data_IF_521261105885
#
_entry.id   IF_521261105885
#
_cell.length_a   1.000
_cell.length_b   1.000
_cell.length_c   1.000
_cell.angle_alpha   90.00
_cell.angle_beta   90.00
_cell.angle_gamma   90.00
#
_symmetry.space_group_name_H-M   'P 1'
#
loop_
_entity.id
_entity.type
_entity.pdbx_description
1 polymer ?
#
# COMPACT_ATOMS: atom_id res chain seq x y z
N UNK A 1 -10.24 -0.05 19.08
CA UNK A 1 -9.27 0.47 18.75
C UNK A 1 -9.05 0.40 17.04
N UNK A 2 -9.46 1.31 16.42
CA UNK A 2 -9.32 1.27 14.75
C UNK A 2 -8.06 0.79 13.62
N UNK A 3 -7.02 1.36 15.06
CA UNK A 3 -5.71 1.15 13.99
C UNK A 3 -4.38 0.93 15.25
N UNK A 4 -4.01 -0.70 15.24
CA UNK A 4 -2.85 -1.22 16.67
C UNK A 4 -1.74 -0.87 15.32
N UNK A 5 -0.76 -1.14 15.77
CA UNK A 5 0.22 -0.52 15.07
C UNK A 5 1.04 -1.56 14.06
N UNK A 6 0.16 -2.66 14.26
CA UNK A 6 0.05 -3.39 12.87
C UNK A 6 -0.99 -4.04 12.85
N UNK A 7 -2.09 -3.82 11.55
CA UNK A 7 -3.59 -4.04 11.22
C UNK A 7 -3.01 -5.04 9.45
N UNK A 8 -4.02 -6.28 9.69
CA UNK A 8 -4.15 -6.94 8.28
C UNK A 8 -5.47 -6.86 8.17
N UNK A 9 -6.45 -6.39 6.91
CA UNK A 9 -7.08 -6.65 6.52
C UNK A 9 -7.38 -7.28 4.99
N UNK A 10 -8.02 -8.31 5.03
CA UNK A 10 -8.66 -8.87 4.27
C UNK A 10 -10.07 -8.70 3.34
N UNK A 11 -9.62 -9.08 2.31
CA UNK A 11 -10.56 -8.09 1.31
C UNK A 11 -10.67 -9.17 0.24
N UNK A 12 -11.67 -9.50 -0.07
CA UNK A 12 -12.84 -10.61 -0.67
C UNK A 12 -12.96 -9.85 -2.02
N UNK A 13 -12.14 -9.46 -2.70
CA UNK A 13 -11.82 -8.83 -4.11
C UNK A 13 -11.31 -10.26 -5.01
N UNK A 14 -10.97 -9.95 -6.25
CA UNK A 14 -10.34 -10.27 -7.88
C UNK A 14 -9.12 -9.06 -8.30
N UNK A 15 -7.75 -10.19 -8.31
CA UNK A 15 -7.19 -9.54 -9.28
C UNK A 15 -7.42 -9.48 -10.65
N UNK A 16 -7.26 -8.29 -11.45
CA UNK A 16 -7.37 -8.13 -12.63
C UNK A 16 -5.41 -8.49 -13.55
N UNK A 17 -5.41 -8.82 -14.19
CA UNK A 17 -4.67 -9.16 -15.36
C UNK A 17 -4.24 -8.38 -16.51
N UNK A 18 -3.37 -7.38 -16.29
CA UNK A 18 -2.92 -6.69 -17.76
C UNK A 18 -1.67 -6.77 -18.12
N UNK A 19 -1.48 -7.70 -19.21
CA UNK A 19 0.00 -8.39 -19.80
C UNK A 19 0.34 -9.12 -18.89
N UNK A 20 1.80 -8.59 -18.18
CA UNK A 20 2.48 -9.61 -17.61
C UNK A 20 2.95 -9.08 -16.22
N UNK A 21 1.82 -7.83 -15.55
CA UNK A 21 1.72 -7.75 -13.82
C UNK A 21 0.39 -7.68 -13.62
N UNK A 22 -0.38 -7.52 -12.29
CA UNK A 22 -1.59 -7.80 -11.60
C UNK A 22 -1.84 -6.74 -10.93
N UNK A 23 -3.30 -5.75 -10.96
CA UNK A 23 -3.52 -4.92 -10.42
C UNK A 23 -4.85 -5.23 -9.84
N UNK A 24 -5.38 -4.68 -8.30
CA UNK A 24 -6.63 -4.66 -8.29
C UNK A 24 -7.00 -3.33 -7.46
N UNK A 25 -7.98 -3.14 -8.55
CA UNK A 25 -8.53 -1.99 -8.32
C UNK A 25 -9.26 -1.74 -6.46
N UNK A 26 -10.05 -2.86 -6.18
CA UNK A 26 -10.34 -2.60 -5.02
C UNK A 26 -9.55 -2.40 -3.83
N UNK A 27 -8.27 -3.12 -3.60
CA UNK A 27 -7.21 -2.84 -3.05
C UNK A 27 -6.76 -1.43 -3.38
N UNK A 28 -6.94 -0.82 -4.20
CA UNK A 28 -5.96 0.46 -4.55
C UNK A 28 -6.46 1.92 -3.78
N UNK A 29 -8.54 1.47 -4.21
CA UNK A 29 -9.00 2.16 -3.49
C UNK A 29 -9.70 2.14 -1.69
N UNK A 30 -9.10 1.06 -1.54
CA UNK A 30 -8.96 0.38 0.10
C UNK A 30 -7.69 1.25 0.48
N UNK A 31 -6.48 1.08 -0.07
CA UNK A 31 -5.91 2.00 0.46
C UNK A 31 -5.64 3.82 0.17
N UNK A 32 -6.15 4.38 -0.23
CA UNK A 32 -6.82 5.66 -0.55
C UNK A 32 -8.02 5.49 0.43
N UNK A 33 -8.74 4.95 1.20
CA UNK A 33 -9.47 5.19 2.22
C UNK A 33 -9.06 4.97 2.95
N UNK A 34 -7.83 3.87 3.71
CA UNK A 34 -7.26 4.15 5.08
C UNK A 34 -6.10 5.17 5.31
N UNK A 35 -6.03 5.98 4.25
CA UNK A 35 -5.39 7.30 3.84
C UNK A 35 -6.00 8.19 4.86
N UNK A 36 -7.24 8.39 4.12
CA UNK A 36 -8.11 9.39 4.39
C UNK A 36 -9.00 8.82 5.94
N UNK A 37 -8.94 8.02 6.60
CA UNK A 37 -9.23 7.54 7.79
C UNK A 37 -7.78 7.76 8.60
N UNK A 38 -6.73 7.39 8.33
CA UNK A 38 -5.69 7.61 9.42
C UNK A 38 -5.48 9.28 9.30
N UNK A 39 -5.86 10.15 8.45
CA UNK A 39 -5.86 11.49 8.43
C UNK A 39 -6.77 12.18 9.18
N UNK A 40 -8.15 11.58 9.27
CA UNK A 40 -8.97 12.25 9.80
C UNK A 40 -9.06 11.63 11.85
N UNK A 41 -8.38 10.53 11.92
CA UNK A 41 -8.83 9.99 13.14
C UNK A 41 -6.82 10.49 14.12
N UNK A 42 -6.25 11.08 13.07
CA UNK A 42 -4.99 11.34 13.84
C UNK A 42 -4.86 13.29 13.93
N UNK A 43 -5.94 13.57 13.60
CA UNK A 43 -6.35 15.14 13.38
C UNK A 43 -5.33 15.93 12.55
N UNK A 44 -4.72 15.09 11.14
CA UNK A 44 -4.31 15.40 10.50
C UNK A 44 -2.12 15.04 10.90
N UNK A 45 -2.09 14.42 11.84
CA UNK A 45 -0.80 14.07 12.06
C UNK A 45 0.02 13.17 11.11
N UNK A 46 -0.74 12.33 10.46
CA UNK A 46 -0.56 12.30 9.05
C UNK A 46 0.17 12.99 8.00
N UNK A 47 -0.27 14.41 8.34
CA UNK A 47 0.52 15.10 7.32
C UNK A 47 2.16 15.74 7.88
N UNK A 48 2.39 15.11 8.78
CA UNK A 48 3.66 15.11 9.17
C UNK A 48 5.12 14.79 8.73
N UNK A 49 4.43 13.33 8.36
CA UNK A 49 5.13 12.23 7.63
C UNK A 49 4.48 11.86 6.78
N UNK A 50 5.27 11.44 5.49
CA UNK A 50 4.95 10.69 4.23
C UNK A 50 4.39 9.43 4.44
N UNK A 51 2.80 9.13 3.85
CA UNK A 51 2.46 7.41 3.66
C UNK A 51 3.25 6.90 2.87
N UNK A 52 4.07 5.63 3.12
CA UNK A 52 4.23 4.88 2.42
C UNK A 52 3.83 3.46 1.80
N UNK A 53 3.17 3.56 0.43
CA UNK A 53 2.53 2.56 0.28
C UNK A 53 3.36 1.47 -0.88
N UNK A 54 3.36 0.34 -0.54
CA UNK A 54 4.09 -0.54 -1.34
C UNK A 54 3.21 -1.48 -1.83
N UNK A 55 3.38 -2.37 -2.77
CA UNK A 55 2.96 -2.85 -3.56
C UNK A 55 3.94 -3.86 -4.19
N UNK A 56 3.93 -5.27 -4.79
CA UNK A 56 4.71 -5.89 -5.46
C UNK A 56 4.95 -5.89 -6.56
N UNK A 57 4.02 -5.47 -7.36
CA UNK A 57 3.69 -5.06 -8.94
C UNK A 57 3.52 -3.65 -9.41
N UNK A 58 3.77 -3.90 -10.21
CA UNK A 58 4.55 -2.31 -10.91
C UNK A 58 3.17 -1.90 -11.34
N UNK A 59 1.82 -2.50 -12.23
CA UNK A 59 0.43 -2.19 -11.99
C UNK A 59 -0.16 -1.25 -10.90
N UNK A 60 0.04 -2.38 -10.09
CA UNK A 60 -1.03 -1.39 -8.68
C UNK A 60 -0.36 -0.56 -8.31
N UNK A 61 1.33 -0.68 -8.27
CA UNK A 61 1.96 0.91 -8.09
C UNK A 61 1.51 2.51 -9.40
N UNK A 62 1.45 1.57 -10.60
CA UNK A 62 0.82 3.01 -11.09
C UNK A 62 -0.87 3.14 -11.06
N UNK A 63 -1.85 1.90 -10.70
CA UNK A 63 -3.17 2.13 -9.68
C UNK A 63 -3.30 3.06 -9.09
N UNK A 64 -2.29 2.67 -8.23
CA UNK A 64 -2.46 3.47 -6.58
C UNK A 64 -2.56 5.02 -6.87
N UNK A 65 -1.26 5.51 -7.65
CA UNK A 65 -0.71 6.91 -8.14
C UNK A 65 -2.26 7.34 -8.68
N UNK A 66 -2.64 6.67 -9.65
CA UNK A 66 -3.74 7.20 -10.45
C UNK A 66 -5.38 7.86 -9.00
N UNK A 67 -5.58 6.55 -8.26
CA UNK A 67 -6.22 6.87 -7.35
C UNK A 67 -6.09 7.95 -6.61
N UNK A 68 -4.72 7.57 -5.89
CA UNK A 68 -4.45 9.17 -5.16
C UNK A 68 -4.09 11.07 -5.69
N UNK A 69 -4.10 10.72 -7.46
CA UNK A 69 -4.05 11.81 -8.02
C UNK A 69 -5.00 12.12 -8.04
N UNK A 70 -6.26 11.58 -8.39
CA UNK A 70 -7.72 11.53 -8.26
C UNK A 70 -8.33 12.21 -6.79
N UNK A 71 -7.58 11.66 -5.91
CA UNK A 71 -8.22 11.76 -4.51
C UNK A 71 -7.30 13.40 -3.81
N UNK A 72 -6.12 13.57 -4.06
CA UNK A 72 -5.40 14.67 -3.44
C UNK A 72 -4.86 15.78 -4.61
N UNK A 73 -5.71 15.32 -5.88
CA UNK A 73 -4.79 16.25 -7.12
C UNK A 73 -3.55 16.05 -7.44
N UNK A 74 -2.82 16.50 -7.95
CA UNK A 74 -1.17 16.44 -8.58
C UNK A 74 0.03 17.05 -7.12
N UNK A 75 -0.33 16.94 -6.41
CA UNK A 75 0.38 17.29 -5.00
C UNK A 75 0.42 15.88 -4.60
N UNK A 76 -0.16 14.95 -5.06
CA UNK A 76 -0.06 14.05 -3.71
C UNK A 76 0.74 13.90 -3.33
N UNK A 77 2.01 13.50 -4.44
CA UNK A 77 3.36 13.19 -3.58
C UNK A 77 4.11 13.80 -2.75
N UNK A 78 3.14 14.66 -2.17
CA UNK A 78 4.19 15.57 -0.32
C UNK A 78 3.34 14.60 0.36
N UNK A 79 2.08 13.90 -0.03
CA UNK A 79 1.41 13.53 1.47
C UNK A 79 1.75 11.86 1.41
N UNK A 80 1.91 11.00 0.22
CA UNK A 80 2.28 9.79 0.13
C UNK A 80 3.35 9.54 -0.59
N UNK A 81 4.08 8.08 -0.41
CA UNK A 81 5.36 8.01 -1.58
C UNK A 81 4.86 6.21 -1.94
N UNK A 82 4.38 5.93 -3.31
CA UNK A 82 4.38 4.95 -3.73
C UNK A 82 4.98 4.24 -4.80
N UNK A 83 5.93 2.95 -4.21
CA UNK A 83 6.88 2.80 -4.86
C UNK A 83 6.37 1.02 -4.98
N UNK A 84 7.15 0.25 -5.75
CA UNK A 84 7.64 -1.27 -5.72
C UNK A 84 8.18 -1.61 -4.68
N UNK A 85 8.37 -2.82 -4.33
CA UNK A 85 9.24 -3.13 -2.95
C UNK A 85 10.48 -2.98 -3.23
N UNK A 86 10.91 -3.82 -4.59
CA UNK A 86 12.16 -3.27 -5.15
C UNK A 86 13.04 -2.32 -4.95
N UNK A 87 12.21 -1.06 -5.24
CA UNK A 87 12.41 0.33 -5.67
C UNK A 87 12.19 1.05 -4.32
N UNK A 88 11.52 0.26 -3.01
CA UNK A 88 11.63 1.00 -1.59
C UNK A 88 12.70 -0.29 -0.81
N UNK A 89 13.27 -0.82 -1.39
CA UNK A 89 14.58 -1.44 -0.82
C UNK A 89 15.76 -0.16 -0.09
N UNK A 90 16.31 -0.61 0.91
CA UNK A 90 16.90 0.05 1.59
C UNK A 90 16.75 1.54 2.04
N UNK A 91 15.00 1.54 1.82
CA UNK A 91 14.60 3.14 2.69
C UNK A 91 13.43 2.68 4.08
N UNK A 92 13.49 3.69 4.97
CA UNK A 92 11.97 3.75 6.03
C UNK A 92 11.31 4.42 6.02
N UNK A 93 10.21 4.17 6.38
CA UNK A 93 9.15 4.95 6.25
C UNK A 93 8.47 5.07 7.64
N UNK A 94 7.76 6.15 8.68
CA UNK A 94 7.13 6.25 9.62
C UNK A 94 5.47 5.30 9.75
N UNK A 95 4.65 5.24 8.44
CA UNK A 95 3.75 4.78 8.41
C UNK A 95 3.82 4.13 7.06
N UNK A 96 3.44 2.86 6.71
CA UNK A 96 3.45 1.70 5.69
C UNK A 96 1.92 0.85 5.37
N UNK A 97 1.34 1.58 4.50
CA UNK A 97 0.56 0.65 3.79
C UNK A 97 0.90 -0.47 2.47
N UNK A 98 0.12 -1.28 3.14
CA UNK A 98 1.02 -2.37 2.04
C UNK A 98 -0.34 -3.44 1.42
N UNK A 99 -0.28 -3.42 -0.05
CA UNK A 99 -1.05 -4.19 -1.32
C UNK A 99 -0.66 -5.44 -1.61
N UNK A 100 -1.02 -6.31 -1.06
CA UNK A 100 -0.69 -7.73 -1.68
C UNK A 100 -0.93 -8.31 -3.21
N UNK A 101 -2.63 -7.29 -3.72
CA UNK A 101 -2.80 -7.61 -5.03
C UNK A 101 -3.09 -8.92 -5.18
N UNK A 102 -3.01 -9.94 -4.78
CA UNK A 102 -3.42 -11.36 -4.92
C UNK A 102 -4.45 -11.71 -3.88
N UNK A 103 -5.97 -12.01 -4.59
CA UNK A 103 -6.70 -12.78 -3.84
C UNK A 103 -6.90 -14.17 -3.57
N UNK A 104 -7.76 -14.40 -2.76
CA UNK A 104 -7.64 -16.00 -2.35
C UNK A 104 -7.80 -17.12 -3.63
N UNK A 105 -7.48 -17.68 -3.69
CA UNK A 105 -7.62 -18.78 -5.25
C UNK A 105 -6.48 -18.69 -6.27
N UNK A 106 -5.42 -17.38 -6.20
CA UNK A 106 -4.80 -17.20 -7.01
C UNK A 106 -3.11 -18.45 -6.89
N UNK A 107 -2.89 -18.92 -7.90
CA UNK A 107 -1.76 -20.30 -7.65
C UNK A 107 -0.52 -19.37 -6.89
N UNK A 108 -0.95 -19.68 -5.16
CA UNK A 108 0.12 -19.32 -4.32
C UNK A 108 0.15 -17.95 -3.74
N UNK A 109 1.30 -18.00 -2.02
CA UNK A 109 0.83 -16.65 -1.98
C UNK A 109 2.00 -15.56 -2.58
N UNK A 110 2.59 -16.26 -3.63
CA UNK A 110 3.81 -15.35 -4.50
C UNK A 110 4.52 -14.80 -4.01
N UNK A 111 4.52 -13.60 -3.91
CA UNK A 111 5.87 -11.99 -3.29
C UNK A 111 5.91 -12.45 -1.66
N UNK A 112 4.33 -12.78 -1.29
CA UNK A 112 4.31 -12.98 0.21
C UNK A 112 5.14 -14.52 0.55
N UNK A 113 5.27 -15.38 -0.02
CA UNK A 113 6.27 -16.55 0.12
C UNK A 113 7.72 -15.95 0.41
N UNK A 114 8.26 -15.20 0.43
CA UNK A 114 9.62 -14.55 0.50
C UNK A 114 9.28 -13.61 2.01
N UNK A 115 9.50 -14.36 2.57
CA UNK A 115 9.82 -13.92 4.46
C UNK A 115 10.70 -12.42 4.69
N UNK A 116 11.69 -13.20 4.17
CA UNK A 116 12.83 -11.59 3.93
C UNK A 116 12.64 -10.16 3.31
N UNK A 117 11.37 -10.17 2.15
CA UNK A 117 10.49 -9.39 1.76
C UNK A 117 9.21 -8.25 2.74
N UNK A 118 8.97 -10.17 3.33
CA UNK A 118 7.65 -9.47 4.40
C UNK A 118 7.89 -8.60 5.63
N UNK A 119 9.23 -9.23 5.85
CA UNK A 119 10.24 -8.62 6.84
C UNK A 119 10.51 -7.19 6.48
N UNK A 120 11.17 -6.95 5.55
CA UNK A 120 11.46 -5.44 4.88
C UNK A 120 10.08 -4.35 5.23
N UNK A 121 9.07 -4.88 4.52
CA UNK A 121 7.84 -4.28 4.45
C UNK A 121 7.26 -3.60 6.31
N UNK A 122 7.56 -4.76 7.02
CA UNK A 122 7.05 -5.11 8.58
C UNK A 122 8.11 -3.94 9.28
N UNK A 123 9.25 -4.42 9.08
CA UNK A 123 10.24 -4.09 10.35
C UNK A 123 10.63 -2.44 9.86
N UNK A 124 9.84 -1.50 8.84
CA UNK A 124 10.50 -0.56 8.07
C UNK A 124 9.32 0.64 8.77
N UNK A 125 8.01 0.50 9.52
CA UNK A 125 7.14 1.09 10.10
C UNK A 125 8.37 1.53 11.33
N UNK A 126 8.71 2.60 11.79
CA UNK A 126 9.37 3.21 13.07
C UNK A 126 8.39 3.68 13.72
N UNK A 127 8.06 3.52 14.74
CA UNK A 127 7.71 4.18 16.39
C UNK A 127 7.26 6.05 16.11
#
# INVERSE_FOLDING_TARGET
PAFSPFTILDLDSKEERGGTSLANSQEARLACHLYTQMQQLTNGLSTKSRVAIITPYSQQAALIRRCFQELLGPQYGNFVEINTVDAFQGREAKIVIFSAVRALGSRGIGFLSDVRRMNVALTRAKH
#
